data_IF_486148286751
#
_entry.id   IF_486148286751
#
_cell.length_a   1.000
_cell.length_b   1.000
_cell.length_c   1.000
_cell.angle_alpha   90.00
_cell.angle_beta   90.00
_cell.angle_gamma   90.00
#
_symmetry.space_group_name_H-M   'P 1'
#
loop_
_entity.id
_entity.type
_entity.pdbx_description
1 polymer ?
#
# COMPACT_ATOMS: atom_id res chain seq x y z
N UNK A 1 6.38 -15.62 -19.76
CA UNK A 1 6.24 -14.32 -18.88
C UNK A 1 5.56 -14.66 -17.62
N UNK A 2 6.29 -13.69 -16.49
CA UNK A 2 5.97 -13.56 -15.51
C UNK A 2 4.26 -13.38 -15.16
N UNK A 3 3.22 -13.57 -14.71
CA UNK A 3 1.96 -13.55 -14.89
C UNK A 3 1.68 -12.44 -14.46
N UNK A 4 2.44 -11.85 -13.53
CA UNK A 4 1.96 -9.96 -12.81
C UNK A 4 2.18 -9.10 -14.20
N UNK A 5 3.16 -9.49 -15.53
CA UNK A 5 3.18 -8.56 -16.64
C UNK A 5 1.66 -8.40 -17.76
N UNK A 6 0.89 -9.36 -17.33
CA UNK A 6 -0.10 -9.17 -17.94
C UNK A 6 -1.47 -8.06 -17.09
N UNK A 7 -0.92 -7.84 -15.92
CA UNK A 7 -1.54 -7.01 -15.04
C UNK A 7 -0.88 -5.40 -15.11
N UNK A 8 0.78 -5.39 -14.88
CA UNK A 8 1.36 -4.45 -15.00
C UNK A 8 2.26 -4.10 -16.64
N UNK A 9 1.71 -4.56 -17.88
CA UNK A 9 2.35 -4.53 -18.77
C UNK A 9 3.27 -3.76 -19.35
N UNK A 10 3.70 -2.66 -18.48
CA UNK A 10 4.82 -1.46 -18.88
C UNK A 10 5.51 -0.74 -17.13
N UNK A 11 5.25 0.21 -16.80
CA UNK A 11 5.57 0.82 -15.83
C UNK A 11 4.82 0.45 -14.48
N UNK A 12 5.28 0.57 -13.41
CA UNK A 12 5.40 0.53 -11.93
C UNK A 12 5.45 1.78 -11.16
N UNK A 13 4.45 2.29 -10.82
CA UNK A 13 5.19 3.97 -9.79
C UNK A 13 3.91 3.73 -8.73
N UNK A 14 4.12 3.63 -7.59
CA UNK A 14 3.58 3.60 -5.92
C UNK A 14 4.13 4.81 -5.22
N UNK A 15 2.77 5.41 -4.80
CA UNK A 15 3.21 6.12 -3.18
C UNK A 15 2.31 5.43 -2.48
N UNK A 16 3.41 5.36 -1.56
CA UNK A 16 2.56 4.23 0.03
C UNK A 16 3.40 4.73 1.10
N UNK A 17 2.46 5.45 2.15
CA UNK A 17 2.10 6.39 2.49
C UNK A 17 2.50 8.02 2.21
N UNK A 18 1.96 9.05 2.99
CA UNK A 18 2.34 9.91 2.98
C UNK A 18 3.38 10.20 3.46
N UNK A 19 4.75 10.92 2.82
CA UNK A 19 5.44 10.93 3.42
C UNK A 19 6.70 9.83 3.12
N UNK A 20 6.82 9.02 2.24
CA UNK A 20 7.71 8.54 1.26
C UNK A 20 8.42 8.64 0.03
N UNK A 21 9.49 8.29 -0.49
CA UNK A 21 9.82 8.25 -1.62
C UNK A 21 8.82 8.00 -2.55
N UNK A 22 8.82 8.01 -3.95
CA UNK A 22 7.84 7.50 -4.77
C UNK A 22 8.90 6.41 -5.08
N UNK A 23 8.31 5.01 -5.70
CA UNK A 23 8.66 3.61 -5.77
C UNK A 23 8.54 4.01 -7.23
N UNK A 24 9.54 3.27 -8.24
CA UNK A 24 9.80 2.74 -9.47
C UNK A 24 9.67 1.43 -9.51
N UNK A 25 8.92 0.72 -10.33
CA UNK A 25 9.35 -0.27 -11.18
C UNK A 25 8.61 -1.14 -10.19
N UNK A 26 8.19 -2.33 -10.94
CA UNK A 26 7.58 -3.71 -10.31
C UNK A 26 8.66 -4.14 -8.51
N UNK A 27 9.61 -4.12 -9.17
CA UNK A 27 10.32 -4.69 -7.96
C UNK A 27 10.94 -4.06 -6.65
N UNK A 28 10.45 -2.46 -6.36
CA UNK A 28 10.19 -1.89 -5.59
C UNK A 28 9.30 -1.42 -4.97
N UNK A 29 8.08 -1.75 -5.97
CA UNK A 29 7.04 -1.45 -5.33
C UNK A 29 5.87 -2.19 -4.76
N UNK A 30 6.14 -3.86 -5.08
CA UNK A 30 5.86 -4.93 -4.66
C UNK A 30 6.57 -5.68 -4.30
N UNK A 31 7.71 -6.27 -5.10
CA UNK A 31 8.33 -7.66 -4.34
C UNK A 31 8.83 -7.24 -3.22
N UNK A 32 9.62 -5.99 -3.07
CA UNK A 32 10.93 -5.73 -1.77
C UNK A 32 9.27 -5.24 -0.85
N UNK A 33 8.17 -4.77 -0.95
CA UNK A 33 7.18 -4.41 0.26
C UNK A 33 6.40 -5.45 0.46
N UNK A 34 6.08 -6.68 -0.78
CA UNK A 34 6.35 -8.37 -0.06
C UNK A 34 6.80 -8.75 0.58
N UNK A 35 7.93 -8.94 0.34
CA UNK A 35 9.10 -9.23 1.46
C UNK A 35 9.47 -8.60 3.00
N UNK A 36 9.17 -6.88 2.76
CA UNK A 36 8.92 -6.79 3.99
C UNK A 36 7.81 -6.79 5.16
N UNK A 37 7.06 -7.26 3.99
CA UNK A 37 5.47 -7.36 5.06
C UNK A 37 5.07 -8.57 5.22
N UNK A 38 5.48 -9.79 4.61
CA UNK A 38 4.43 -11.04 3.82
C UNK A 38 4.24 -11.77 5.55
N UNK A 39 5.36 -11.51 5.96
CA UNK A 39 5.59 -12.73 7.60
C UNK A 39 4.49 -11.83 8.43
N UNK A 40 3.84 -10.32 8.39
CA UNK A 40 3.75 -9.95 9.80
C UNK A 40 2.30 -9.28 9.03
N UNK A 41 2.06 -9.15 8.06
CA UNK A 41 0.67 -8.14 7.24
C UNK A 41 -0.01 -9.46 6.90
N UNK A 42 -1.45 -9.64 7.56
CA UNK A 42 -2.75 -9.55 6.58
C UNK A 42 -3.95 -8.63 6.63
N UNK A 43 -4.37 -8.47 5.47
CA UNK A 43 -5.05 -7.99 4.60
C UNK A 43 -6.28 -8.39 4.50
N UNK A 44 -7.50 -7.54 4.90
CA UNK A 44 -8.97 -7.71 4.90
C UNK A 44 -9.53 -7.14 3.90
N UNK A 45 -10.28 -7.17 2.80
CA UNK A 45 -10.41 -7.00 1.97
C UNK A 45 -12.21 -6.50 2.04
N UNK A 46 -12.59 -4.80 2.69
CA UNK A 46 -13.88 -4.69 2.89
C UNK A 46 -14.83 -4.55 1.57
N UNK A 47 -14.45 -3.46 0.46
CA UNK A 47 -14.54 -3.36 -0.81
C UNK A 47 -14.11 -2.84 -1.93
N UNK A 48 -14.22 -2.93 -3.00
CA UNK A 48 -13.88 -2.87 -4.38
C UNK A 48 -14.77 -2.19 -5.04
N UNK A 49 -14.34 -0.92 -5.96
CA UNK A 49 -14.95 -0.68 -7.24
C UNK A 49 -14.33 -0.20 -7.90
N UNK A 50 -14.66 -0.05 -9.36
CA UNK A 50 -14.07 -0.52 -10.64
C UNK A 50 -14.90 0.25 -11.25
N UNK A 51 -13.65 1.57 -12.12
CA UNK A 51 -14.45 2.46 -13.09
C UNK A 51 -13.55 2.59 -14.16
N UNK A 52 -13.86 1.35 -15.31
CA UNK A 52 -13.06 1.36 -16.39
C UNK A 52 -11.73 1.29 -16.18
N UNK A 53 -10.52 1.93 -16.27
CA UNK A 53 -8.99 1.54 -15.96
C UNK A 53 -9.00 1.67 -14.61
N UNK A 54 -9.48 2.21 -13.82
CA UNK A 54 -9.42 2.51 -12.26
C UNK A 54 -9.80 1.51 -11.34
N UNK A 55 -9.25 1.52 -10.52
CA UNK A 55 -9.97 0.60 -9.10
C UNK A 55 -9.62 1.57 -7.66
N UNK A 56 -10.49 0.87 -6.97
CA UNK A 56 -10.36 1.33 -5.33
C UNK A 56 -10.56 0.62 -4.38
N UNK A 57 -9.77 0.22 -3.10
CA UNK A 57 -10.76 -0.56 -2.57
C UNK A 57 -10.27 -0.10 -1.08
N UNK A 58 -10.68 -0.33 -0.09
CA UNK A 58 -11.08 -0.82 1.23
C UNK A 58 -10.41 -1.56 2.14
N UNK A 59 -9.30 -1.64 2.74
CA UNK A 59 -9.10 -2.74 3.56
C UNK A 59 -8.79 -2.37 4.79
N UNK A 60 -8.57 -3.63 5.80
CA UNK A 60 -8.06 -3.81 7.14
C UNK A 60 -6.69 -4.73 7.22
N UNK A 61 -5.74 -3.68 7.39
CA UNK A 61 -4.26 -3.97 7.12
C UNK A 61 -4.23 -4.51 8.91
N UNK A 62 -3.67 -5.52 9.12
CA UNK A 62 -3.03 -6.28 10.62
C UNK A 62 -1.42 -6.64 10.11
N UNK A 63 -0.92 -5.75 10.97
CA UNK A 63 0.56 -5.18 11.47
C UNK A 63 0.71 -6.21 12.43
N UNK A 64 1.78 -7.43 12.23
CA UNK A 64 2.41 -7.96 13.64
C UNK A 64 2.15 -9.49 14.06
N UNK A 65 2.48 -9.81 15.10
CA UNK A 65 2.18 -11.27 15.26
C UNK A 65 1.27 -11.15 16.47
N UNK A 66 0.85 -12.50 16.92
CA UNK A 66 0.13 -12.18 18.21
C UNK A 66 1.14 -12.37 19.80
N UNK A 67 0.91 -11.44 21.00
CA UNK A 67 -0.33 -10.73 20.73
C UNK A 67 -0.11 -9.40 20.31
N UNK A 68 0.69 -9.13 19.63
CA UNK A 68 1.15 -7.97 19.50
C UNK A 68 0.59 -7.31 17.93
N UNK A 69 -0.94 -7.53 17.75
CA UNK A 69 -1.32 -7.01 16.41
C UNK A 69 -1.90 -5.77 16.21
N UNK A 70 -1.24 -4.70 15.37
CA UNK A 70 -2.17 -3.62 15.05
C UNK A 70 -2.92 -3.46 13.68
N UNK A 71 -4.40 -2.78 14.17
CA UNK A 71 -5.00 -2.54 12.71
C UNK A 71 -4.69 -1.21 12.38
N UNK A 72 -5.09 -1.19 11.05
CA UNK A 72 -5.35 0.28 10.06
C UNK A 72 -6.17 0.17 9.11
N UNK A 73 -7.01 0.77 8.81
CA UNK A 73 -7.69 1.45 7.57
C UNK A 73 -6.77 1.50 6.54
N UNK A 74 -6.95 1.10 5.20
CA UNK A 74 -6.46 1.96 4.04
C UNK A 74 -7.48 1.97 3.13
N UNK A 75 -7.10 2.98 2.01
CA UNK A 75 -7.72 2.79 0.60
C UNK A 75 -6.86 2.65 -0.02
N UNK A 76 -6.62 1.66 -0.73
CA UNK A 76 -5.42 1.68 -2.41
C UNK A 76 -6.89 2.18 -3.33
N UNK A 77 -5.31 2.67 -4.45
CA UNK A 77 -6.39 2.78 -5.84
C UNK A 77 -4.96 2.95 -6.44
N UNK A 78 -5.75 2.22 -8.17
CA UNK A 78 -4.74 1.71 -9.06
C UNK A 78 -4.88 2.26 -10.35
N UNK A 79 -4.49 2.95 -11.22
CA UNK A 79 -4.69 3.72 -12.31
C UNK A 79 -4.18 2.80 -13.11
N UNK A 80 -4.50 2.40 -14.47
CA UNK A 80 -3.91 2.11 -15.44
C UNK A 80 -3.98 2.84 -16.64
N UNK A 81 -2.83 3.36 -17.66
CA UNK A 81 -2.97 4.23 -18.09
C UNK A 81 -3.31 3.71 -19.87
N UNK A 82 -2.62 4.39 -20.72
CA UNK A 82 -3.38 3.84 -22.39
C UNK A 82 -2.19 2.58 -23.24
N UNK A 83 -0.74 3.84 -22.44
CA UNK A 83 0.45 3.12 -22.45
C UNK A 83 0.33 1.46 -21.30
N UNK A 84 -0.36 1.29 -20.59
CA UNK A 84 -0.29 0.29 -19.86
C UNK A 84 0.52 0.36 -18.51
N UNK A 85 1.20 1.23 -18.03
CA UNK A 85 1.82 1.71 -16.65
C UNK A 85 0.38 1.70 -15.96
N UNK A 86 0.63 1.64 -14.25
CA UNK A 86 0.33 1.29 -13.46
C UNK A 86 0.47 2.13 -12.07
N UNK A 87 -0.54 3.23 -11.77
CA UNK A 87 0.14 4.02 -10.40
C UNK A 87 -0.60 3.62 -9.37
N UNK A 88 0.15 3.35 -8.57
CA UNK A 88 -0.70 2.67 -6.88
C UNK A 88 -0.76 3.92 -5.78
N UNK A 89 -1.69 4.31 -5.18
CA UNK A 89 -1.27 4.96 -4.15
C UNK A 89 -2.19 4.35 -2.98
N UNK A 90 -1.28 4.67 -1.85
CA UNK A 90 -2.08 4.07 -0.79
C UNK A 90 -2.42 5.43 0.12
N UNK A 91 -3.38 4.93 0.84
CA UNK A 91 -3.93 5.96 1.88
C UNK A 91 -4.07 5.47 3.14
N UNK A 92 -3.80 6.03 3.91
CA UNK A 92 -4.07 5.36 5.33
C UNK A 92 -4.67 6.88 6.12
N UNK A 93 -5.47 6.86 7.50
CA UNK A 93 -5.55 7.48 8.46
C UNK A 93 -4.48 8.02 9.13
N UNK A 94 -4.00 9.22 8.45
CA UNK A 94 -2.52 9.58 9.16
C UNK A 94 -2.94 10.73 10.38
N UNK A 95 -3.21 10.73 11.38
CA UNK A 95 -2.93 11.75 12.44
C UNK A 95 -2.52 13.46 11.84
N UNK A 96 -3.29 14.31 12.35
CA UNK A 96 -2.48 15.89 11.78
C UNK A 96 -1.34 16.15 12.14
N UNK A 97 -0.63 15.37 12.97
CA UNK A 97 0.74 15.44 13.76
C UNK A 97 1.75 14.52 12.99
N UNK A 98 1.31 14.06 12.04
CA UNK A 98 2.32 13.49 10.69
C UNK A 98 2.55 13.93 9.87
N UNK A 99 3.31 14.96 9.31
CA UNK A 99 3.98 15.49 8.44
C UNK A 99 5.06 14.92 7.52
N UNK A 100 5.49 15.86 6.53
CA UNK A 100 6.24 15.07 5.21
C UNK A 100 7.50 14.54 5.90
N UNK A 101 7.90 15.20 7.33
CA UNK A 101 9.43 15.12 7.60
C UNK A 101 9.62 13.27 8.75
N UNK A 102 8.14 13.06 8.92
CA UNK A 102 8.03 12.30 9.74
C UNK A 102 7.93 10.73 9.24
N UNK A 103 8.40 9.49 9.94
CA UNK A 103 8.27 8.27 9.37
C UNK A 103 6.90 7.79 9.66
N UNK A 104 6.24 7.75 8.53
CA UNK A 104 4.35 7.48 8.57
C UNK A 104 4.22 6.26 8.97
N UNK A 105 5.12 5.19 8.29
CA UNK A 105 5.08 3.81 9.33
C UNK A 105 5.49 4.06 10.99
N UNK A 106 5.87 4.65 11.49
CA UNK A 106 6.28 4.79 12.95
C UNK A 106 4.70 5.04 13.23
N UNK A 107 4.15 5.78 12.56
CA UNK A 107 2.83 6.09 13.25
C UNK A 107 1.83 4.83 13.25
N UNK A 108 2.12 3.66 12.28
CA UNK A 108 1.24 2.68 11.75
C UNK A 108 2.10 1.14 12.51
N UNK A 109 3.07 1.40 12.99
CA UNK A 109 3.75 0.33 13.31
C UNK A 109 4.30 0.54 15.16
N UNK A 110 4.15 1.93 15.81
CA UNK A 110 4.11 2.14 17.54
C UNK A 110 2.82 2.46 17.73
N UNK A 111 2.36 2.14 19.19
CA UNK A 111 3.03 2.04 19.99
C UNK A 111 2.07 1.25 21.04
N UNK A 112 2.11 0.46 22.11
CA UNK A 112 2.07 -0.29 23.07
C UNK A 112 2.37 0.58 23.61
N UNK A 113 2.50 1.98 24.24
CA UNK A 113 2.77 2.55 25.42
C UNK A 113 1.32 3.24 26.34
N UNK A 114 0.55 2.41 26.69
CA UNK A 114 -0.29 2.72 28.00
C UNK A 114 -1.03 1.57 28.70
#
# INVERSE_FOLDING_TARGET
>A
MASWRTIAPAGVRMFDPVGTEEKHGFEAATSEAFDMFQSILKIKMITVQVNGNEMAWVCENYFGTEPNVQMAYSIETFAWDDDGNLLIKTYYPMPETVDSNSDPYAHLLKKDEQ
#
